data_IF_488492522637
#
_entry.id   IF_488492522637
#
_cell.length_a   1.000
_cell.length_b   1.000
_cell.length_c   1.000
_cell.angle_alpha   90.00
_cell.angle_beta   90.00
_cell.angle_gamma   90.00
#
_symmetry.space_group_name_H-M   'P 1'
#
loop_
_entity.id
_entity.type
_entity.pdbx_description
1 polymer ?
#
# COMPACT_ATOMS: atom_id res chain seq x y z
N UNK A 1 0.52 7.15 4.25
CA UNK A 1 1.13 6.00 5.32
C UNK A 1 2.62 6.20 4.99
N UNK A 2 3.42 5.52 6.23
CA UNK A 2 4.58 6.00 6.89
C UNK A 2 5.54 5.04 5.54
N UNK A 3 5.16 4.17 4.82
CA UNK A 3 5.74 3.42 3.52
C UNK A 3 5.36 4.23 2.45
N UNK A 4 4.68 5.14 2.11
CA UNK A 4 4.42 5.33 0.73
C UNK A 4 5.38 6.97 1.17
N UNK A 5 5.64 7.63 2.30
CA UNK A 5 6.29 8.68 2.64
C UNK A 5 7.98 8.01 2.62
N UNK A 6 8.12 6.85 3.21
CA UNK A 6 9.93 6.52 3.30
C UNK A 6 9.86 6.55 1.44
N UNK A 7 8.96 5.69 0.95
CA UNK A 7 9.27 5.23 -0.71
C UNK A 7 9.48 6.53 -1.39
N UNK A 8 8.66 7.97 -1.25
CA UNK A 8 9.06 9.20 -1.82
C UNK A 8 9.57 9.86 -1.73
N UNK A 9 10.25 9.63 -0.39
CA UNK A 9 11.53 10.41 0.02
C UNK A 9 12.44 9.60 -0.49
N UNK A 10 13.09 8.58 -1.08
CA UNK A 10 13.66 7.93 -1.49
C UNK A 10 14.09 7.74 -3.23
N UNK A 11 12.67 8.12 -3.86
CA UNK A 11 12.55 8.24 -4.94
C UNK A 11 12.70 10.00 -5.67
N UNK A 12 12.84 10.76 -4.47
CA UNK A 12 13.00 12.28 -5.16
C UNK A 12 14.58 12.58 -4.90
N UNK A 13 15.44 12.45 -5.95
CA UNK A 13 16.75 13.06 -5.82
C UNK A 13 16.79 14.50 -5.64
N UNK A 14 16.80 15.40 -4.39
CA UNK A 14 17.27 16.53 -4.17
C UNK A 14 16.12 16.96 -3.94
N UNK A 15 15.23 16.94 -2.59
CA UNK A 15 14.37 17.48 -2.56
C UNK A 15 14.94 19.06 -2.34
N UNK A 16 14.47 19.84 -2.67
CA UNK A 16 14.36 21.14 -2.25
C UNK A 16 14.69 21.79 -1.23
N UNK A 17 15.60 23.09 -0.71
CA UNK A 17 15.21 23.41 0.76
C UNK A 17 14.12 23.31 1.33
N UNK A 18 13.44 23.00 1.67
CA UNK A 18 12.26 23.66 2.89
C UNK A 18 11.38 22.49 2.24
N UNK A 19 11.68 21.68 1.50
CA UNK A 19 10.53 20.44 1.13
C UNK A 19 10.27 19.84 2.85
N UNK A 20 9.10 19.65 2.84
CA UNK A 20 8.52 18.74 4.00
C UNK A 20 7.95 17.11 3.39
N UNK A 21 7.85 16.24 4.14
CA UNK A 21 7.61 14.87 3.64
C UNK A 21 6.45 14.48 5.09
N UNK A 22 5.13 14.66 4.87
CA UNK A 22 4.23 14.47 5.74
C UNK A 22 3.16 13.57 5.58
N UNK A 23 2.55 12.63 7.17
CA UNK A 23 1.43 12.45 6.70
C UNK A 23 -0.12 12.85 6.53
N UNK A 24 -1.14 12.59 5.88
CA UNK A 24 -2.29 13.16 6.08
C UNK A 24 -2.60 13.76 7.61
N UNK A 25 -2.40 12.55 8.41
CA UNK A 25 -3.09 12.55 10.10
C UNK A 25 -2.09 13.80 10.40
N UNK A 26 -0.05 13.70 10.02
CA UNK A 26 0.49 14.68 11.10
C UNK A 26 0.35 15.66 10.64
N UNK A 27 -0.16 15.83 9.50
CA UNK A 27 -0.80 17.39 8.53
C UNK A 27 -1.68 18.02 9.41
N UNK A 28 -2.61 17.58 9.12
CA UNK A 28 -3.80 17.62 10.12
C UNK A 28 -3.58 18.09 11.55
N UNK A 29 -2.62 17.31 12.03
CA UNK A 29 -2.30 18.00 13.38
C UNK A 29 -1.60 19.21 14.18
N UNK A 30 -0.88 19.04 12.84
CA UNK A 30 -0.19 20.65 13.23
C UNK A 30 -1.11 22.31 13.77
N UNK A 31 -0.80 22.54 14.83
CA UNK A 31 -1.29 23.75 15.15
C UNK A 31 -1.06 25.12 14.16
N UNK A 32 0.27 25.11 13.66
CA UNK A 32 0.80 26.34 13.10
C UNK A 32 1.51 25.56 11.42
N UNK A 33 0.84 25.83 10.49
CA UNK A 33 1.46 25.40 9.34
C UNK A 33 2.52 26.59 8.93
N UNK A 34 3.27 26.31 7.64
CA UNK A 34 4.31 27.22 7.12
C UNK A 34 3.18 27.48 5.58
N UNK A 35 3.41 28.35 5.16
CA UNK A 35 3.15 29.03 4.31
C UNK A 35 3.95 28.27 3.00
N UNK A 36 2.90 27.31 2.43
CA UNK A 36 3.19 26.22 1.40
C UNK A 36 3.07 26.88 0.18
N UNK A 37 4.14 26.84 -1.01
CA UNK A 37 3.84 27.17 -2.17
C UNK A 37 3.00 26.25 -3.49
N UNK A 38 3.27 24.69 -2.73
CA UNK A 38 2.66 23.59 -3.50
C UNK A 38 2.60 22.86 -2.96
N UNK A 39 1.38 21.94 -2.47
CA UNK A 39 1.62 20.56 -1.59
C UNK A 39 1.10 19.63 -2.63
N UNK A 40 1.35 18.55 -2.80
CA UNK A 40 1.11 17.08 -3.35
C UNK A 40 0.42 15.89 -2.27
N UNK A 41 -0.40 15.90 -2.76
CA UNK A 41 -0.73 14.71 -1.77
C UNK A 41 -0.98 13.58 -2.82
N UNK A 42 -0.54 12.29 -2.17
CA UNK A 42 -0.38 10.93 -3.01
C UNK A 42 -1.32 10.36 -2.11
N UNK A 43 -2.07 8.93 -3.14
CA UNK A 43 -2.65 8.15 -2.27
C UNK A 43 -4.23 8.88 -2.10
N UNK A 44 -4.73 9.71 -2.66
CA UNK A 44 -5.75 10.39 -2.47
C UNK A 44 -7.31 9.81 -2.44
N UNK A 45 -7.21 8.75 -2.83
CA UNK A 45 -8.65 7.52 -2.83
C UNK A 45 -8.43 7.24 -1.60
N UNK A 46 -7.75 6.89 -1.36
CA UNK A 46 -7.61 6.10 0.16
C UNK A 46 -7.91 7.14 1.84
N UNK A 47 -7.72 8.75 1.37
CA UNK A 47 -8.27 9.41 2.19
C UNK A 47 -9.76 9.97 2.26
N UNK A 48 -10.37 10.07 3.75
CA UNK A 48 -11.96 10.64 3.77
C UNK A 48 -12.41 11.62 3.96
N UNK A 49 -13.12 11.99 3.83
CA UNK A 49 -14.34 12.98 3.55
C UNK A 49 -13.87 13.80 4.73
N UNK A 50 -13.48 13.53 5.79
CA UNK A 50 -13.41 14.35 7.04
C UNK A 50 -11.75 14.87 6.95
N UNK A 51 -11.20 14.41 7.09
CA UNK A 51 -9.45 14.18 6.91
C UNK A 51 -9.13 15.25 5.49
N UNK A 52 -9.30 15.37 4.69
CA UNK A 52 -9.57 16.10 3.66
C UNK A 52 -9.96 17.91 3.74
N UNK A 53 -11.54 17.45 3.98
CA UNK A 53 -12.33 18.93 4.75
C UNK A 53 -11.32 19.63 5.69
N UNK A 54 -10.38 18.59 6.51
CA UNK A 54 -9.34 19.35 7.70
C UNK A 54 -8.31 19.63 6.85
N UNK A 55 -7.89 19.16 6.02
CA UNK A 55 -7.23 19.89 4.97
C UNK A 55 -7.27 20.94 4.59
N UNK A 56 -8.11 20.73 3.56
CA UNK A 56 -8.62 21.63 3.09
C UNK A 56 -8.41 23.41 3.72
N UNK A 57 -9.02 23.39 4.95
CA UNK A 57 -9.34 24.17 6.19
C UNK A 57 -8.26 24.79 6.74
N UNK A 58 -6.91 24.20 6.54
CA UNK A 58 -5.48 24.29 6.81
C UNK A 58 -4.54 25.40 6.19
N UNK A 59 -5.38 25.37 5.01
CA UNK A 59 -3.96 25.71 3.40
C UNK A 59 -4.74 27.16 3.13
N UNK A 60 -3.75 28.23 2.59
CA UNK A 60 -4.50 28.83 2.08
C UNK A 60 -4.75 28.95 0.49
N UNK A 61 -5.58 29.81 0.18
CA UNK A 61 -6.41 30.11 -1.05
C UNK A 61 -5.31 30.07 -2.27
N UNK A 62 -4.09 30.41 -2.34
CA UNK A 62 -3.68 30.20 -3.34
C UNK A 62 -2.59 29.78 -3.38
N UNK A 63 -2.23 28.51 -2.37
CA UNK A 63 -1.73 27.42 -2.42
C UNK A 63 -1.72 26.80 -3.79
N UNK A 64 -1.13 26.08 -3.99
CA UNK A 64 -1.11 25.23 -5.51
C UNK A 64 -1.13 23.84 -5.03
N UNK A 65 -2.03 23.31 -5.48
CA UNK A 65 -2.40 21.60 -4.90
C UNK A 65 -2.13 20.78 -6.19
N UNK A 66 -1.81 19.77 -5.69
CA UNK A 66 -1.84 18.39 -7.18
C UNK A 66 -1.98 17.49 -6.02
N UNK A 67 -3.15 17.03 -6.76
CA UNK A 67 -4.39 15.89 -6.23
C UNK A 67 -3.68 14.17 -7.04
N UNK A 68 -2.99 13.30 -6.16
CA UNK A 68 -3.08 12.54 -7.12
C UNK A 68 -3.44 10.89 -6.27
N UNK A 69 -3.81 10.07 -7.21
CA UNK A 69 -4.74 9.08 -6.85
C UNK A 69 -5.08 8.06 -7.66
N UNK A 70 -5.86 7.03 -7.27
CA UNK A 70 -6.34 5.77 -7.94
C UNK A 70 -7.80 5.51 -7.54
N UNK A 71 -8.76 5.62 -8.33
CA UNK A 71 -9.89 5.37 -8.21
C UNK A 71 -10.82 3.77 -8.34
N UNK A 72 -10.09 3.28 -8.75
CA UNK A 72 -9.92 1.60 -8.70
C UNK A 72 -9.19 1.13 -7.59
N UNK A 73 -8.14 1.91 -6.96
CA UNK A 73 -8.18 1.42 -5.54
C UNK A 73 -8.66 1.21 -4.56
N UNK A 74 -8.53 0.36 -3.69
CA UNK A 74 -9.32 0.44 -1.92
C UNK A 74 -9.54 1.58 -1.47
N UNK A 75 -11.12 2.25 -1.77
CA UNK A 75 -10.99 3.19 -1.00
C UNK A 75 -10.93 3.51 0.53
N UNK A 76 -11.31 4.81 0.99
CA UNK A 76 -10.97 4.45 2.46
C UNK A 76 -11.41 3.93 3.61
N UNK A 77 -11.12 3.75 4.42
CA UNK A 77 -11.83 2.39 5.26
C UNK A 77 -12.85 3.52 6.09
N UNK A 78 -12.37 5.25 6.50
CA UNK A 78 -13.45 5.89 6.91
C UNK A 78 -14.39 6.71 5.91
N UNK A 79 -15.88 6.78 6.44
CA UNK A 79 -16.41 7.47 5.42
C UNK A 79 -16.50 8.25 4.28
N UNK A 80 -16.42 8.01 2.92
CA UNK A 80 -16.28 8.92 2.10
C UNK A 80 -15.22 8.51 0.71
N UNK A 81 -15.65 8.45 -0.55
CA UNK A 81 -14.81 8.91 -1.65
C UNK A 81 -14.69 10.06 -2.66
N UNK A 82 -14.81 11.15 -1.76
CA UNK A 82 -14.41 12.28 -2.12
C UNK A 82 -13.94 12.51 -3.71
N UNK A 83 -12.64 12.32 -3.71
CA UNK A 83 -11.66 11.57 -4.51
C UNK A 83 -12.33 11.40 -6.06
N UNK A 84 -13.10 10.40 -6.12
CA UNK A 84 -13.80 9.88 -6.86
C UNK A 84 -14.05 10.65 -7.84
N UNK A 85 -15.36 11.90 -6.76
CA UNK A 85 -16.19 12.94 -7.42
C UNK A 85 -14.83 14.01 -7.73
N UNK A 86 -13.93 14.09 -7.44
CA UNK A 86 -12.94 15.29 -7.66
C UNK A 86 -12.57 15.80 -8.48
N UNK A 87 -12.78 15.18 -9.82
CA UNK A 87 -12.62 15.76 -11.01
C UNK A 87 -13.93 16.04 -12.04
N UNK A 88 -15.34 15.88 -11.03
CA UNK A 88 -16.20 16.37 -11.54
C UNK A 88 -16.80 17.66 -11.00
N UNK A 89 -16.21 18.16 -9.98
CA UNK A 89 -16.05 19.16 -8.72
C UNK A 89 -15.31 20.13 -9.78
N UNK A 90 -14.22 19.99 -10.20
CA UNK A 90 -12.98 20.69 -10.95
C UNK A 90 -13.39 20.57 -12.42
N UNK A 91 -14.16 22.09 -12.45
CA UNK A 91 -14.60 22.23 -13.67
C UNK A 91 -13.78 22.65 -14.48
N UNK A 92 -12.50 22.52 -14.66
CA UNK A 92 -11.22 22.93 -15.55
C UNK A 92 -10.71 21.51 -15.72
N UNK A 93 -11.16 21.43 -17.53
CA UNK A 93 -10.80 19.98 -17.95
C UNK A 93 -9.22 19.89 -17.94
N UNK A 94 -8.64 20.90 -18.35
CA UNK A 94 -7.08 20.83 -18.04
C UNK A 94 -6.30 20.67 -17.00
N UNK A 95 -6.95 21.12 -15.48
CA UNK A 95 -6.75 20.63 -14.27
C UNK A 95 -6.50 18.99 -14.33
N UNK A 96 -7.39 18.13 -14.99
CA UNK A 96 -7.57 17.24 -14.56
C UNK A 96 -6.47 16.03 -15.55
N UNK A 97 -5.78 14.95 -15.38
CA UNK A 97 -4.81 14.11 -16.18
C UNK A 97 -4.99 12.92 -15.41
N UNK A 98 -5.24 11.83 -16.82
CA UNK A 98 -5.28 10.54 -16.54
C UNK A 98 -4.41 9.75 -17.01
N UNK A 99 -3.57 8.59 -16.37
CA UNK A 99 -2.17 7.72 -16.56
C UNK A 99 -3.08 6.52 -17.21
N UNK A 100 -2.49 6.77 -18.33
CA UNK A 100 -2.98 5.70 -18.99
C UNK A 100 -2.10 4.87 -19.58
N UNK A 101 -1.40 4.73 -19.26
CA UNK A 101 0.12 3.47 -19.69
C UNK A 101 0.06 3.06 -18.24
N UNK A 102 0.28 1.64 -17.96
CA UNK A 102 1.57 1.39 -16.77
C UNK A 102 2.81 1.00 -17.26
N UNK A 103 3.57 1.21 -15.96
CA UNK A 103 5.40 1.14 -16.47
C UNK A 103 5.23 0.22 -15.33
N UNK A 104 4.85 -0.32 -14.60
CA UNK A 104 4.79 -1.36 -13.55
C UNK A 104 5.57 -2.63 -13.90
N UNK A 105 4.73 -2.98 -15.58
CA UNK A 105 5.35 -4.47 -15.81
C UNK A 105 5.30 -4.33 -18.08
N UNK A 106 6.10 -4.92 -18.01
CA UNK A 106 5.94 -5.12 -19.58
C UNK A 106 5.21 -6.71 -19.42
N UNK A 107 4.69 -7.31 -19.29
CA UNK A 107 3.58 -8.84 -18.76
C UNK A 107 2.42 -8.04 -19.21
N UNK A 108 2.18 -8.36 -20.63
CA UNK A 108 0.98 -8.26 -21.34
C UNK A 108 -0.55 -9.22 -20.72
N UNK A 109 -0.05 -10.15 -20.26
CA UNK A 109 -1.02 -11.43 -19.70
C UNK A 109 -1.56 -10.32 -18.29
N UNK A 110 -0.75 -10.31 -17.82
CA UNK A 110 -0.96 -9.36 -16.38
C UNK A 110 -1.85 -7.77 -16.76
N UNK A 111 -1.23 -7.07 -17.58
CA UNK A 111 -1.75 -5.76 -17.89
C UNK A 111 -3.50 -6.59 -18.50
N UNK A 112 -3.85 -7.35 -19.18
CA UNK A 112 -4.99 -7.84 -19.70
C UNK A 112 -5.87 -8.43 -18.63
N UNK A 113 -5.37 -8.67 -17.85
CA UNK A 113 -6.17 -9.27 -16.31
C UNK A 113 -6.35 -7.96 -15.40
N UNK A 114 -5.16 -7.18 -15.36
CA UNK A 114 -5.85 -5.82 -14.69
C UNK A 114 -6.81 -5.28 -15.39
N UNK A 115 -6.77 -4.65 -16.69
CA UNK A 115 -7.81 -4.68 -17.52
C UNK A 115 -9.26 -4.77 -17.13
N UNK A 116 -9.21 -6.56 -17.13
CA UNK A 116 -10.41 -6.81 -17.00
C UNK A 116 -11.03 -6.65 -15.63
N UNK A 117 -10.24 -6.62 -14.58
CA UNK A 117 -10.37 -6.05 -13.55
C UNK A 117 -11.04 -5.05 -12.94
N UNK A 118 -10.32 -3.71 -13.71
CA UNK A 118 -10.72 -2.65 -13.68
C UNK A 118 -12.06 -2.19 -14.30
N UNK A 119 -12.56 -3.16 -15.29
CA UNK A 119 -13.76 -3.26 -16.26
C UNK A 119 -14.94 -3.92 -15.56
N UNK A 120 -14.48 -4.48 -14.48
CA UNK A 120 -15.14 -5.85 -14.30
C UNK A 120 -16.09 -6.36 -15.27
N UNK A 121 -14.77 -6.97 -15.93
CA UNK A 121 -15.05 -8.06 -17.00
C UNK A 121 -15.29 -9.43 -16.88
N UNK A 122 -16.29 -10.15 -17.30
CA UNK A 122 -16.70 -11.58 -16.94
C UNK A 122 -15.67 -12.80 -17.08
N UNK A 123 -14.35 -12.71 -17.72
CA UNK A 123 -13.72 -13.17 -18.24
C UNK A 123 -12.23 -13.39 -16.88
N UNK A 124 -12.70 -12.49 -15.93
CA UNK A 124 -11.54 -12.35 -14.64
C UNK A 124 -11.03 -13.91 -14.74
N UNK A 125 -12.02 -14.59 -14.07
CA UNK A 125 -11.63 -16.24 -13.43
C UNK A 125 -10.97 -17.22 -14.94
N UNK A 126 -11.47 -17.00 -16.21
CA UNK A 126 -11.15 -17.82 -16.87
C UNK A 126 -9.47 -17.47 -16.98
N UNK A 127 -9.34 -16.15 -17.03
CA UNK A 127 -7.94 -15.22 -17.61
C UNK A 127 -7.07 -15.80 -16.08
N UNK A 128 -7.51 -16.31 -15.03
CA UNK A 128 -6.51 -16.06 -14.03
C UNK A 128 -6.43 -17.86 -13.88
N UNK A 129 -7.11 -18.64 -14.20
CA UNK A 129 -6.88 -19.98 -14.44
C UNK A 129 -6.25 -20.22 -15.68
N UNK A 130 -6.44 -19.75 -16.97
CA UNK A 130 -5.63 -19.85 -18.02
C UNK A 130 -3.86 -19.42 -18.29
N UNK A 131 -3.63 -18.04 -17.74
CA UNK A 131 -2.76 -17.23 -17.79
C UNK A 131 -1.93 -17.06 -16.72
N UNK A 132 -2.53 -17.15 -15.47
CA UNK A 132 -2.44 -16.81 -14.17
C UNK A 132 -1.76 -18.16 -13.78
N UNK A 133 -0.54 -17.86 -12.28
CA UNK A 133 -0.46 -18.89 -11.83
C UNK A 133 -1.58 -19.19 -10.35
N UNK A 134 -2.79 -19.98 -11.20
CA UNK A 134 -3.69 -20.16 -10.49
C UNK A 134 -3.76 -21.88 -9.16
N UNK A 135 -3.81 -21.93 -8.15
CA UNK A 135 -3.82 -23.05 -7.25
C UNK A 135 -5.04 -22.80 -6.54
N UNK A 136 -5.39 -24.36 -6.51
CA UNK A 136 -6.69 -24.48 -5.05
C UNK A 136 -5.97 -25.01 -4.15
N UNK A 137 -4.75 -25.29 -4.00
CA UNK A 137 -3.86 -25.52 -3.17
C UNK A 137 -2.77 -24.74 -2.70
N UNK A 138 -2.24 -24.86 -1.80
CA UNK A 138 -1.12 -24.63 -1.15
C UNK A 138 0.06 -25.24 -0.99
N UNK A 139 1.16 -25.27 -1.91
CA UNK A 139 2.40 -26.21 -2.64
C UNK A 139 3.33 -25.24 -3.15
N UNK A 140 4.30 -26.15 -2.55
CA UNK A 140 5.84 -25.77 -2.92
C UNK A 140 5.75 -24.78 -4.04
N UNK A 141 5.02 -25.02 -5.11
CA UNK A 141 5.05 -24.07 -7.02
C UNK A 141 4.79 -22.84 -6.75
N UNK A 142 3.75 -22.55 -5.40
CA UNK A 142 3.01 -20.88 -5.21
C UNK A 142 4.42 -20.18 -4.98
N UNK A 143 5.53 -20.41 -4.04
CA UNK A 143 6.17 -19.80 -3.37
C UNK A 143 7.73 -20.04 -3.94
N UNK A 144 8.34 -20.52 -5.13
CA UNK A 144 9.14 -21.05 -5.35
C UNK A 144 10.19 -19.98 -6.22
N UNK A 145 9.96 -18.54 -6.26
CA UNK A 145 11.04 -17.59 -5.94
C UNK A 145 10.82 -16.60 -4.49
N UNK A 146 11.31 -17.27 -3.45
CA UNK A 146 11.68 -16.54 -2.36
C UNK A 146 12.46 -15.43 -2.62
N UNK A 147 11.94 -14.04 -3.28
CA UNK A 147 12.12 -13.21 -3.31
C UNK A 147 12.19 -12.55 -2.01
N UNK A 148 13.18 -11.52 -1.47
CA UNK A 148 12.90 -10.80 -0.14
C UNK A 148 12.03 -9.72 -0.52
N UNK A 149 11.57 -9.53 -1.16
CA UNK A 149 10.25 -8.65 -1.75
C UNK A 149 9.50 -8.98 -2.09
N UNK A 150 8.78 -10.08 -1.67
CA UNK A 150 7.66 -11.00 -2.16
C UNK A 150 7.05 -11.12 -0.54
N UNK A 151 5.60 -10.97 -0.75
CA UNK A 151 4.30 -10.68 0.11
C UNK A 151 3.24 -11.17 -0.23
N UNK A 152 2.86 -12.08 0.88
CA UNK A 152 1.50 -12.93 0.74
C UNK A 152 0.50 -11.98 1.45
N UNK A 153 -0.19 -11.53 0.52
CA UNK A 153 -1.99 -10.98 0.80
C UNK A 153 -3.14 -12.10 1.26
N UNK A 154 -3.22 -11.98 1.86
CA UNK A 154 -4.42 -12.30 2.78
C UNK A 154 -5.68 -12.04 3.14
N UNK A 155 -6.86 -11.87 2.71
CA UNK A 155 -7.75 -11.57 2.71
C UNK A 155 -8.76 -11.56 3.90
N UNK A 156 -8.58 -12.98 4.79
CA UNK A 156 -9.16 -13.07 6.44
C UNK A 156 -7.94 -13.68 6.66
N UNK A 157 -8.01 -13.68 7.99
CA UNK A 157 -6.96 -14.33 9.08
C UNK A 157 -7.19 -15.75 8.81
N UNK A 158 -8.54 -16.42 9.26
CA UNK A 158 -8.79 -18.31 9.34
C UNK A 158 -9.13 -18.39 7.53
N UNK A 159 -9.24 -19.79 7.72
CA UNK A 159 -9.32 -20.33 6.44
C UNK A 159 -7.98 -20.69 5.80
N UNK A 160 -8.82 -21.59 4.54
CA UNK A 160 -7.30 -22.45 3.97
C UNK A 160 -6.29 -21.26 3.73
N UNK A 161 -6.51 -20.43 2.91
CA UNK A 161 -5.60 -19.53 2.18
C UNK A 161 -5.48 -17.98 3.52
N UNK A 162 -5.99 -18.50 4.77
CA UNK A 162 -6.11 -17.58 5.92
C UNK A 162 -4.79 -17.14 6.02
N UNK A 163 -3.97 -15.97 6.61
CA UNK A 163 -3.27 -15.25 7.39
C UNK A 163 -2.37 -16.38 8.24
N UNK A 164 -2.68 -17.17 9.00
CA UNK A 164 -2.53 -17.60 10.27
C UNK A 164 -1.87 -19.07 9.18
N UNK A 165 -2.76 -19.75 8.55
CA UNK A 165 -2.82 -20.62 7.67
C UNK A 165 -1.25 -20.59 7.06
N UNK A 166 -1.20 -19.36 6.29
CA UNK A 166 -0.36 -19.40 5.38
C UNK A 166 0.69 -19.15 5.97
N UNK A 167 0.97 -18.37 7.12
CA UNK A 167 2.66 -17.78 8.43
C UNK A 167 2.79 -20.02 8.63
N UNK A 168 1.75 -20.24 9.11
CA UNK A 168 2.20 -21.87 9.58
C UNK A 168 3.18 -22.59 8.31
N UNK A 169 2.30 -22.31 7.24
CA UNK A 169 2.93 -23.30 5.77
C UNK A 169 4.52 -22.24 5.26
N UNK A 170 4.33 -21.48 5.46
CA UNK A 170 5.66 -20.68 5.42
C UNK A 170 6.38 -20.81 6.45
N UNK A 171 6.72 -20.85 7.70
CA UNK A 171 7.36 -21.38 8.96
C UNK A 171 7.55 -22.48 8.92
N UNK A 172 7.15 -23.70 8.46
CA UNK A 172 7.21 -25.11 8.52
C UNK A 172 8.41 -24.99 7.41
N UNK A 173 8.23 -24.59 6.09
CA UNK A 173 9.25 -24.30 5.04
C UNK A 173 10.49 -24.33 6.28
N UNK A 174 10.92 -23.12 6.96
CA UNK A 174 12.47 -22.92 7.38
C UNK A 174 12.58 -23.98 8.49
N UNK A 175 13.97 -24.52 7.92
CA UNK A 175 14.34 -25.49 8.27
C UNK A 175 15.52 -24.94 9.67
N UNK A 176 15.49 -23.54 10.01
CA UNK A 176 15.99 -23.43 11.56
C UNK A 176 15.73 -24.28 12.54
N UNK A 177 16.98 -24.62 13.32
CA UNK A 177 17.11 -25.88 14.55
C UNK A 177 16.74 -24.27 16.07
N UNK A 178 16.98 -23.64 15.70
CA UNK A 178 16.74 -22.59 16.50
C UNK A 178 15.28 -21.46 16.52
N UNK A 179 14.55 -22.11 17.71
CA UNK A 179 12.81 -21.63 17.66
C UNK A 179 12.71 -21.23 18.90
N UNK A 180 11.48 -20.27 19.32
CA UNK A 180 11.15 -20.03 20.47
C UNK A 180 9.78 -20.15 20.00
N UNK A 181 9.07 -20.58 20.81
CA UNK A 181 7.71 -20.27 21.12
C UNK A 181 7.26 -19.39 21.81
N UNK A 182 5.92 -18.25 21.82
CA UNK A 182 4.89 -17.47 22.43
C UNK A 182 4.06 -17.60 22.55
N UNK A 183 3.02 -17.97 23.11
CA UNK A 183 1.88 -18.30 22.75
C UNK A 183 1.68 -19.31 22.09
N UNK A 184 0.60 -18.97 20.93
CA UNK A 184 0.27 -20.45 19.99
C UNK A 184 1.17 -20.14 18.59
N UNK A 185 2.26 -19.26 18.99
CA UNK A 185 2.65 -18.88 17.89
C UNK A 185 4.56 -19.57 18.26
N UNK A 186 5.20 -20.02 16.74
CA UNK A 186 6.65 -20.25 16.85
C UNK A 186 7.09 -19.36 16.23
N UNK A 187 8.80 -19.05 16.70
CA UNK A 187 9.29 -18.29 15.85
C UNK A 187 10.77 -18.70 15.37
N UNK A 188 11.39 -18.67 14.87
CA UNK A 188 12.86 -19.46 13.92
C UNK A 188 13.65 -18.15 13.31
N UNK A 189 14.70 -18.34 13.76
CA UNK A 189 16.20 -17.65 13.00
C UNK A 189 15.86 -17.64 11.30
N UNK A 190 16.02 -16.87 10.76
CA UNK A 190 15.43 -16.35 9.53
C UNK A 190 14.02 -16.36 8.94
N UNK A 191 13.04 -16.34 9.86
CA UNK A 191 11.54 -15.50 9.90
C UNK A 191 11.67 -13.88 9.63
N UNK A 192 10.68 -13.79 8.39
CA UNK A 192 10.40 -12.51 8.00
C UNK A 192 9.16 -12.12 9.10
N UNK A 193 9.57 -10.94 9.63
CA UNK A 193 8.62 -10.00 10.18
C UNK A 193 8.20 -8.38 10.00
N UNK A 194 7.18 -8.58 10.15
CA UNK A 194 6.12 -7.11 9.70
C UNK A 194 5.88 -6.50 10.71
N UNK A 195 6.47 -5.31 11.31
CA UNK A 195 5.91 -4.65 12.18
C UNK A 195 4.52 -3.90 11.79
N UNK A 196 3.81 -3.80 12.52
CA UNK A 196 2.59 -3.48 12.50
C UNK A 196 2.33 -2.11 13.86
N UNK A 197 3.48 -1.90 14.61
CA UNK A 197 3.04 -0.66 15.68
C UNK A 197 4.75 0.29 15.39
N UNK A 198 3.95 1.34 15.47
CA UNK A 198 5.12 2.25 15.00
C UNK A 198 5.08 3.52 16.36
N UNK A 199 4.21 3.19 17.40
CA UNK A 199 4.44 3.99 18.48
C UNK A 199 5.36 3.59 19.98
N UNK A 200 6.03 2.83 19.77
CA UNK A 200 7.15 2.00 21.20
C UNK A 200 8.76 2.34 20.68
N UNK A 201 8.40 2.58 19.31
CA UNK A 201 10.02 2.78 18.79
C UNK A 201 10.30 3.57 17.60
N UNK A 202 10.94 4.70 17.37
CA UNK A 202 10.87 5.48 16.70
C UNK A 202 11.36 5.60 15.35
N UNK A 203 12.35 4.30 15.05
CA UNK A 203 12.96 3.80 14.10
C UNK A 203 11.77 2.60 13.45
N UNK A 204 11.13 2.28 14.24
CA UNK A 204 9.74 1.45 13.27
C UNK A 204 8.39 2.33 12.84
N UNK A 205 8.13 1.82 11.92
CA UNK A 205 7.21 2.00 11.41
C UNK A 205 6.09 1.19 10.39
N UNK A 206 4.86 0.60 11.05
CA UNK A 206 3.89 0.27 10.01
C UNK A 206 4.41 -0.15 8.03
N UNK A 207 4.19 -1.63 8.24
CA UNK A 207 4.97 -2.38 7.35
C UNK A 207 6.43 -2.13 7.12
N UNK A 208 6.96 -2.01 7.71
CA UNK A 208 8.50 -1.95 7.92
C UNK A 208 9.21 -3.48 7.86
N UNK A 209 9.45 -4.46 7.06
CA UNK A 209 9.67 -5.39 6.81
C UNK A 209 11.44 -5.61 7.91
N UNK A 210 11.06 -6.87 8.75
CA UNK A 210 12.71 -7.21 9.01
C UNK A 210 12.69 -8.55 8.90
N UNK A 211 13.90 -9.03 9.46
CA UNK A 211 14.33 -10.72 9.50
C UNK A 211 14.91 -10.83 10.95
N UNK A 212 14.14 -11.93 11.52
CA UNK A 212 14.78 -12.76 13.12
C UNK A 212 15.95 -13.35 12.86
N UNK A 213 16.92 -12.31 13.27
CA UNK A 213 18.51 -12.70 13.08
C UNK A 213 19.09 -13.53 14.26
N UNK A 214 18.62 -13.06 15.55
CA UNK A 214 18.71 -14.41 16.74
C UNK A 214 17.17 -14.56 17.73
N UNK A 215 17.55 -15.27 18.42
CA UNK A 215 16.56 -15.92 19.44
C UNK A 215 16.87 -15.96 20.86
#
# INVERSE_FOLDING_TARGET
>A
THTAKQNLIRRIDNPGTGSEFVSIDSFNRKVNLPDYDVIFVDECSTIDNRSMATFFSKIRSDTFIVLAGDIHQIESIEFGNWFRYAKDIICVPSANVELLSTWRTDDQNLINLWDEVRNHGDLITEKLAIDGPFSEEIGPGIFDKADEDEVVLCLNYDGKFGLNNMNTYLQNANTSSKAVSWQEWTYKIGDPILFNESQRFSLLYNNLKGKIVDI
#
